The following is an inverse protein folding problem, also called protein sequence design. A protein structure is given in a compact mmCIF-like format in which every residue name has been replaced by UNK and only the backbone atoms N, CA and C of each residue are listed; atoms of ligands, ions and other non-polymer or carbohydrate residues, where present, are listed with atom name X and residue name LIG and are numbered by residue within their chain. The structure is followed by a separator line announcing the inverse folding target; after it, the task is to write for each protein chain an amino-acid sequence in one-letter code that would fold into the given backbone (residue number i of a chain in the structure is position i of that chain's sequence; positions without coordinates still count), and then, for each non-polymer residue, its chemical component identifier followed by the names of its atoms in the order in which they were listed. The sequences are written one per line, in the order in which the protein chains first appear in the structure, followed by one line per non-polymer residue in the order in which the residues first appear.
data_IF_577000641683
#
_entry.id   IF_577000641683
#
_cell.length_a   1.000
_cell.length_b   1.000
_cell.length_c   1.000
_cell.angle_alpha   90.00
_cell.angle_beta   90.00
_cell.angle_gamma   90.00
#
_symmetry.space_group_name_H-M   'P 1'
#
loop_
_entity.id
_entity.type
_entity.pdbx_description
1 polymer ?
#
# COMPACT_ATOMS: atom_id res chain seq x y z
N UNK A 1 15.23 -26.42 -6.46
CA UNK A 1 14.22 -25.72 -6.76
C UNK A 1 13.95 -24.45 -5.94
N UNK A 2 14.63 -23.97 -4.56
CA UNK A 2 14.03 -23.29 -3.13
C UNK A 2 14.47 -22.19 -3.52
N UNK A 3 15.72 -21.83 -3.86
CA UNK A 3 16.16 -20.51 -4.13
C UNK A 3 15.60 -19.41 -4.43
N UNK A 4 15.11 -19.54 -5.90
CA UNK A 4 14.36 -18.38 -6.39
C UNK A 4 12.67 -17.76 -5.69
N UNK A 5 12.00 -19.12 -5.15
CA UNK A 5 10.73 -18.86 -4.82
C UNK A 5 11.15 -17.86 -3.08
N UNK A 6 12.05 -18.45 -2.16
CA UNK A 6 12.37 -18.22 -1.35
C UNK A 6 13.01 -16.66 -1.35
N UNK A 7 13.65 -16.08 -2.07
CA UNK A 7 14.30 -14.91 -2.59
C UNK A 7 13.42 -13.89 -3.11
N UNK A 8 12.43 -14.43 -4.30
CA UNK A 8 11.21 -13.60 -4.36
C UNK A 8 10.03 -13.80 -3.12
N UNK A 9 9.44 -14.41 -2.01
CA UNK A 9 9.22 -14.07 -0.94
C UNK A 9 9.61 -13.49 0.05
N UNK A 10 11.18 -13.17 0.06
CA UNK A 10 11.55 -12.37 0.90
C UNK A 10 12.15 -10.80 -0.27
N UNK A 11 12.05 -11.21 -1.33
CA UNK A 11 11.86 -9.47 -1.66
C UNK A 11 10.81 -9.08 -2.16
N UNK A 12 9.41 -9.86 -2.15
CA UNK A 12 8.04 -8.90 -2.14
C UNK A 12 7.83 -8.29 -1.20
N UNK A 13 8.31 -9.49 0.34
CA UNK A 13 8.11 -9.30 1.56
C UNK A 13 8.67 -7.96 2.50
N UNK A 14 9.68 -7.83 1.51
CA UNK A 14 10.31 -6.05 2.02
C UNK A 14 10.60 -5.00 0.58
N UNK A 15 9.53 -5.44 -0.23
CA UNK A 15 9.17 -4.29 -0.80
C UNK A 15 7.93 -3.70 -0.32
N UNK A 16 6.69 -4.96 -0.25
CA UNK A 16 5.59 -4.48 0.87
C UNK A 16 5.81 -3.88 2.26
N UNK A 17 6.83 -4.06 3.18
CA UNK A 17 7.53 -3.25 4.02
C UNK A 17 5.90 -3.48 5.03
N UNK A 18 5.76 -4.89 5.57
CA UNK A 18 4.44 -4.76 6.17
C UNK A 18 4.86 -4.47 7.93
N UNK A 19 6.20 -4.27 8.17
CA UNK A 19 6.87 -3.79 9.55
C UNK A 19 6.57 -1.82 9.72
N UNK A 20 7.26 -1.36 8.73
CA UNK A 20 7.18 -0.27 8.12
C UNK A 20 5.58 0.34 8.17
N UNK A 21 4.65 -0.13 7.07
CA UNK A 21 3.82 0.12 7.10
C UNK A 21 2.65 0.01 8.50
N UNK A 22 3.12 -0.67 9.89
CA UNK A 22 1.92 -0.91 10.72
C UNK A 22 1.63 0.44 11.65
N UNK A 23 2.38 0.89 11.89
CA UNK A 23 2.31 2.78 12.96
C UNK A 23 1.10 3.34 11.69
N UNK A 24 1.22 3.41 10.28
CA UNK A 24 0.84 3.99 9.78
C UNK A 24 -0.15 3.69 9.43
N UNK A 25 -0.76 2.29 8.92
CA UNK A 25 -1.99 1.32 8.89
C UNK A 25 -3.12 1.61 10.07
N UNK A 26 -2.31 1.78 11.54
CA UNK A 26 -2.73 1.80 12.40
C UNK A 26 -3.46 3.45 12.65
N UNK A 27 -2.27 4.53 12.67
CA UNK A 27 -2.65 5.80 12.52
C UNK A 27 -3.73 5.98 11.41
N UNK A 28 -3.88 5.27 10.56
CA UNK A 28 -5.15 5.67 9.54
C UNK A 28 -5.98 5.23 10.15
N UNK A 29 -6.27 4.24 11.07
CA UNK A 29 -7.58 3.08 11.56
C UNK A 29 -7.74 4.09 12.96
N UNK A 30 -6.92 5.20 13.47
CA UNK A 30 -7.37 5.67 14.55
C UNK A 30 -9.09 6.08 14.78
N UNK A 31 -9.43 6.30 13.57
CA UNK A 31 -11.01 7.06 13.88
C UNK A 31 -12.34 5.52 13.38
N UNK A 32 -11.32 4.41 13.20
CA UNK A 32 -12.59 3.74 13.10
C UNK A 32 -12.80 2.57 14.26
N UNK A 33 -13.60 2.42 14.52
CA UNK A 33 -14.02 1.32 15.50
C UNK A 33 -13.58 -0.15 15.65
N UNK A 34 -12.72 -0.25 17.17
CA UNK A 34 -11.71 -1.74 17.11
C UNK A 34 -12.79 -2.78 16.56
N UNK A 35 -13.66 -3.06 16.96
CA UNK A 35 -14.31 -4.38 16.36
C UNK A 35 -14.36 -4.53 14.67
N UNK A 36 -14.43 -3.35 13.93
CA UNK A 36 -14.17 -3.03 12.62
C UNK A 36 -12.87 -3.24 11.71
N UNK A 37 -11.95 -2.42 12.78
CA UNK A 37 -10.31 -2.46 12.43
C UNK A 37 -10.11 -3.74 11.63
N UNK A 38 -10.34 -4.88 12.02
CA UNK A 38 -9.81 -6.21 11.66
C UNK A 38 -10.09 -6.48 10.29
N UNK A 39 -11.65 -6.01 9.98
CA UNK A 39 -12.31 -6.32 8.59
C UNK A 39 -12.12 -5.15 7.70
N UNK A 40 -11.57 -4.05 8.34
CA UNK A 40 -11.11 -3.54 7.23
C UNK A 40 -10.06 -3.44 6.71
N UNK A 41 -8.61 -4.16 7.84
CA UNK A 41 -7.58 -4.56 7.43
C UNK A 41 -7.58 -5.82 6.47
N UNK A 42 -7.84 -6.56 6.89
CA UNK A 42 -8.41 -7.97 5.78
C UNK A 42 -9.21 -7.47 4.50
N UNK A 43 -9.76 -6.69 4.63
CA UNK A 43 -10.63 -6.39 3.25
C UNK A 43 -9.38 -5.51 1.99
N UNK A 44 -8.79 -4.64 3.03
CA UNK A 44 -7.52 -3.70 2.03
C UNK A 44 -6.40 -4.99 1.63
N UNK A 45 -6.55 -5.77 2.40
CA UNK A 45 -5.05 -6.76 2.48
C UNK A 45 -5.52 -7.39 1.01
N UNK A 46 -6.80 -8.34 1.18
CA UNK A 46 -7.28 -8.89 -0.03
C UNK A 46 -7.55 -8.00 -1.00
N UNK A 47 -8.30 -6.47 -1.10
CA UNK A 47 -7.83 -5.79 -2.47
C UNK A 47 -6.47 -5.90 -2.96
N UNK A 48 -5.83 -5.73 -1.83
CA UNK A 48 -3.72 -5.47 -2.72
C UNK A 48 -3.46 -6.47 -2.97
N UNK A 49 -3.76 -8.16 -2.50
CA UNK A 49 -3.87 -9.29 -3.20
C UNK A 49 -3.96 -9.44 -4.57
N UNK A 50 -5.61 -8.82 -4.78
CA UNK A 50 -6.24 -9.35 -5.86
C UNK A 50 -5.67 -8.56 -6.97
N UNK A 51 -5.61 -6.92 -6.63
CA UNK A 51 -4.50 -6.40 -7.44
C UNK A 51 -3.11 -6.80 -7.74
N UNK A 52 -2.45 -7.12 -7.09
CA UNK A 52 -0.89 -7.85 -7.19
C UNK A 52 -1.16 -8.71 -8.37
N UNK A 53 -1.88 -9.93 -7.75
CA UNK A 53 -2.50 -10.98 -8.93
C UNK A 53 -2.95 -10.50 -10.21
N UNK A 54 -3.98 -9.88 -10.42
CA UNK A 54 -4.37 -8.92 -11.98
C UNK A 54 -3.62 -8.82 -12.55
N UNK A 55 -2.55 -7.69 -11.78
CA UNK A 55 -1.03 -6.80 -12.77
C UNK A 55 -0.04 -7.77 -12.83
N UNK A 56 -0.20 -9.35 -12.19
CA UNK A 56 0.96 -9.79 -12.62
C UNK A 56 0.59 -10.94 -13.47
N UNK A 57 -0.56 -11.41 -13.51
CA UNK A 57 -1.47 -11.85 -15.26
C UNK A 57 -1.73 -11.06 -15.99
N UNK A 58 -1.39 -10.00 -15.74
CA UNK A 58 -2.19 -9.07 -17.39
C UNK A 58 -2.07 -7.60 -16.96
N UNK A 59 -1.10 -7.31 -16.53
CA UNK A 59 -1.03 -6.01 -16.07
C UNK A 59 -0.30 -5.05 -17.20
N UNK A 60 0.42 -5.72 -18.05
CA UNK A 60 1.39 -5.45 -19.32
C UNK A 60 -0.32 -4.82 -20.21
N UNK A 61 -0.28 -6.22 -20.41
CA UNK A 61 -2.01 -5.91 -21.16
C UNK A 61 -2.54 -5.20 -21.00
N UNK A 62 -3.35 -4.98 -19.43
CA UNK A 62 -3.97 -3.96 -19.24
C UNK A 62 -3.59 -2.46 -19.13
N UNK A 63 -2.67 -2.44 -19.11
CA UNK A 63 -1.73 -0.76 -19.16
C UNK A 63 -1.59 -0.55 -20.36
N UNK A 64 -1.32 -1.35 -21.59
CA UNK A 64 -1.18 -1.18 -22.62
C UNK A 64 -2.31 -0.75 -23.69
N UNK A 65 -3.45 -1.48 -23.26
CA UNK A 65 -4.93 -1.29 -23.37
C UNK A 65 -5.98 0.27 -23.27
N UNK A 66 -5.42 0.30 -22.00
CA UNK A 66 -5.83 1.72 -21.02
C UNK A 66 -5.18 2.88 -21.48
N UNK A 67 -3.29 2.48 -21.97
CA UNK A 67 -2.56 3.60 -22.93
C UNK A 67 -2.02 4.41 -21.61
N UNK A 68 -1.88 3.32 -20.53
CA UNK A 68 -0.72 4.13 -18.92
C UNK A 68 0.20 3.43 -19.14
N UNK A 69 1.19 4.40 -18.75
CA UNK A 69 2.59 3.94 -18.19
C UNK A 69 2.26 3.03 -16.72
N UNK A 70 3.74 2.44 -16.57
CA UNK A 70 4.38 2.66 -14.89
C UNK A 70 4.09 3.72 -14.42
N UNK A 71 4.96 4.21 -14.94
CA UNK A 71 5.21 5.89 -14.81
C UNK A 71 4.01 6.62 -14.57
N UNK A 72 2.71 6.65 -14.97
CA UNK A 72 1.47 7.46 -14.75
C UNK A 72 1.40 6.98 -13.54
N UNK A 73 1.33 5.26 -13.14
CA UNK A 73 0.46 5.03 -12.07
C UNK A 73 1.43 5.33 -10.46
N UNK A 74 2.77 5.66 -11.03
CA UNK A 74 3.44 5.71 -9.74
C UNK A 74 3.15 7.58 -9.50
N UNK A 75 3.15 7.83 -10.30
CA UNK A 75 2.48 9.68 -9.90
C UNK A 75 1.19 9.46 -9.78
N UNK A 76 0.47 8.74 -10.30
CA UNK A 76 -1.03 9.38 -9.50
C UNK A 76 -1.26 8.09 -8.33
N UNK A 77 -0.41 7.24 -7.98
CA UNK A 77 0.09 6.81 -6.52
C UNK A 77 0.37 7.87 -5.78
N UNK A 78 1.42 8.55 -6.33
CA UNK A 78 2.10 9.48 -4.76
C UNK A 78 0.85 10.77 -4.79
N UNK A 79 0.35 11.02 -5.80
CA UNK A 79 -0.80 11.92 -5.69
C UNK A 79 -1.71 11.64 -4.69
N UNK A 80 -1.99 10.50 -4.68
CA UNK A 80 -3.33 9.79 -3.62
C UNK A 80 -2.60 9.66 -2.28
N UNK A 81 -1.37 9.52 -2.67
CA UNK A 81 -0.71 8.96 -1.08
C UNK A 81 -0.18 10.39 -0.50
N UNK A 82 -0.12 11.40 -0.83
CA UNK A 82 0.00 12.94 -0.85
C UNK A 82 -1.00 13.42 -0.48
N UNK A 83 -2.36 13.31 -0.73
CA UNK A 83 -3.10 13.69 -0.14
C UNK A 83 -4.03 12.95 0.78
N UNK A 84 -3.48 11.97 1.28
CA UNK A 84 -3.69 11.11 2.37
C UNK A 84 -2.66 11.89 3.75
N UNK A 85 -1.60 12.44 2.92
CA UNK A 85 -0.68 12.25 4.11
C UNK A 85 -0.94 13.58 4.59
N UNK A 86 -1.32 14.89 3.92
CA UNK A 86 -1.79 15.91 4.17
C UNK A 86 -2.90 16.10 5.43
N UNK A 87 -3.86 15.01 5.05
CA UNK A 87 -5.11 14.68 5.93
C UNK A 87 -4.47 14.29 7.24
N UNK A 88 -3.18 13.27 7.19
CA UNK A 88 -2.94 12.89 8.46
C UNK A 88 -2.54 13.92 9.48
N UNK A 89 -1.22 14.87 8.28
CA UNK A 89 -0.82 15.78 9.64
C UNK A 89 -1.68 17.04 9.83
N UNK A 90 -2.63 17.26 9.37
CA UNK A 90 -3.70 18.16 9.75
C UNK A 90 -4.99 17.79 10.39
N UNK A 91 -5.13 16.53 10.97
CA UNK A 91 -6.28 15.81 11.33
C UNK A 91 -7.03 16.34 12.32
N UNK A 92 -7.02 17.76 13.00
CA UNK A 92 -7.53 18.14 13.58
C UNK A 92 -8.32 19.81 12.64
N UNK A 93 -8.52 19.57 11.69
CA UNK A 93 -9.18 20.00 10.46
C UNK A 93 -10.23 19.10 10.40
N UNK A 94 -10.71 18.29 10.71
CA UNK A 94 -12.20 17.57 10.73
C UNK A 94 -13.61 18.51 11.31
N UNK A 95 -13.63 19.73 11.24
CA UNK A 95 -14.80 20.48 11.23
C UNK A 95 -14.58 21.17 9.68
N UNK A 96 -14.27 21.33 8.66
CA UNK A 96 -14.17 22.55 7.69
C UNK A 96 -14.13 21.24 6.01
N UNK A 97 -13.91 19.89 5.72
CA UNK A 97 -13.69 18.89 4.49
C UNK A 97 -14.68 18.51 5.35
N UNK A 98 -16.54 18.44 5.69
CA UNK A 98 -17.54 17.73 5.11
C UNK A 98 -17.72 16.43 5.79
N UNK A 99 -17.39 15.93 6.51
CA UNK A 99 -17.58 14.56 6.98
C UNK A 99 -18.93 14.57 8.10
N UNK A 100 -19.91 14.03 7.29
CA UNK A 100 -20.80 13.85 8.71
C UNK A 100 -20.23 12.56 9.71
N UNK A 101 -20.31 13.24 10.69
CA UNK A 101 -20.64 12.27 11.86
C UNK A 101 -21.09 11.02 11.34
N UNK A 102 -20.35 9.60 11.04
CA UNK A 102 -21.19 8.78 11.33
C UNK A 102 -21.08 8.13 9.23
N UNK A 103 -20.75 8.59 8.85
CA UNK A 103 -20.10 8.29 7.38
C UNK A 103 -18.87 7.37 7.48
N UNK A 104 -19.15 5.93 7.34
CA UNK A 104 -17.34 4.89 7.37
C UNK A 104 -16.30 5.60 6.25
N UNK A 105 -15.31 5.84 6.83
CA UNK A 105 -14.01 6.91 5.94
C UNK A 105 -14.05 6.57 4.62
N UNK A 106 -14.85 6.71 3.59
CA UNK A 106 -14.71 6.57 2.51
C UNK A 106 -13.49 5.78 1.94
N UNK A 107 -13.72 4.45 1.60
CA UNK A 107 -13.04 3.29 1.27
C UNK A 107 -11.83 3.70 0.21
N UNK A 108 -11.05 4.81 0.22
CA UNK A 108 -10.44 4.60 -0.81
C UNK A 108 -9.16 3.79 -0.28
N UNK A 109 -8.84 3.00 -1.43
CA UNK A 109 -8.22 1.66 -1.04
C UNK A 109 -6.95 2.23 -0.61
N UNK A 110 -6.76 2.14 0.71
CA UNK A 110 -5.39 1.77 0.87
C UNK A 110 -4.43 0.71 0.69
N UNK A 111 -4.90 -0.27 0.55
CA UNK A 111 -4.56 -0.70 -0.97
C UNK A 111 -3.83 -0.26 -1.63
N UNK A 112 -4.31 0.67 -2.26
CA UNK A 112 -3.72 1.05 -3.95
C UNK A 112 -2.49 1.53 -3.94
N UNK A 113 -2.04 2.97 -2.83
CA UNK A 113 -0.97 3.52 -3.15
C UNK A 113 0.30 2.93 -1.60
N UNK A 114 -0.69 2.17 -1.01
CA UNK A 114 0.64 1.91 0.17
C UNK A 114 1.14 0.49 0.18
N UNK A 115 0.05 -0.92 -0.33
CA UNK A 115 0.12 -2.32 0.29
C UNK A 115 0.63 -2.62 -1.63
N UNK A 116 -0.46 -2.02 -2.17
CA UNK A 116 0.02 -2.93 -3.76
C UNK A 116 1.15 -1.10 -4.19
N UNK A 117 1.57 -1.12 -3.43
CA UNK A 117 2.38 0.34 -4.34
C UNK A 117 3.01 0.30 -5.43
N UNK A 118 3.32 1.13 -6.19
CA UNK A 118 3.85 1.00 -7.70
C UNK A 118 5.49 0.14 -7.53
N UNK A 119 5.98 0.10 -6.25
CA UNK A 119 7.36 -0.58 -6.33
C UNK A 119 6.69 -1.82 -6.50
N UNK A 120 5.74 -2.39 -5.43
CA UNK A 120 5.46 -3.77 -5.48
C UNK A 120 4.81 -4.55 -7.25
N UNK A 121 4.17 -3.52 -7.73
CA UNK A 121 3.38 -3.71 -8.95
C UNK A 121 4.69 -4.12 -9.83
N UNK A 122 5.29 -2.82 -9.84
CA UNK A 122 7.04 -3.37 -10.72
C UNK A 122 7.49 -4.54 -10.13
N UNK A 123 7.72 -5.06 -9.15
CA UNK A 123 8.35 -6.17 -8.87
C UNK A 123 7.86 -7.38 -9.26
N UNK A 124 6.05 -7.40 -8.81
CA UNK A 124 5.48 -8.41 -9.83
C UNK A 124 5.49 -8.27 -11.17
N UNK A 125 5.25 -7.45 -12.40
CA UNK A 125 5.26 -7.51 -13.19
C UNK A 125 7.01 -7.59 -14.05
N UNK A 126 8.00 -7.07 -12.99
CA UNK A 126 9.92 -7.53 -13.64
C UNK A 126 9.58 -9.23 -13.39
N UNK A 127 8.69 -9.65 -12.29
CA UNK A 127 9.03 -11.56 -12.03
C UNK A 127 8.18 -12.22 -13.39
N UNK A 128 7.01 -11.38 -13.22
CA UNK A 128 5.92 -12.50 -14.57
C UNK A 128 6.88 -12.45 -15.62
N UNK A 129 7.38 -10.70 -16.12
CA UNK A 129 8.21 -11.09 -17.29
C UNK A 129 9.49 -11.73 -17.82
N UNK A 130 10.22 -12.07 -16.53
CA UNK A 130 11.40 -13.01 -16.72
C UNK A 130 11.26 -14.66 -16.74
N UNK A 131 10.33 -14.97 -16.17
CA UNK A 131 10.02 -16.51 -16.31
C UNK A 131 8.38 -16.93 -16.41
N UNK A 132 7.66 -16.42 -17.72
CA UNK A 132 6.47 -16.54 -17.94
C UNK A 132 6.05 -18.44 -17.40
N UNK A 133 6.81 -19.13 -17.57
CA UNK A 133 6.40 -20.64 -17.22
C UNK A 133 6.39 -20.72 -16.25
N UNK A 134 6.79 -19.76 -14.81
CA UNK A 134 6.36 -20.42 -13.49
C UNK A 134 5.65 -19.59 -12.64
N UNK A 135 4.82 -18.64 -13.42
CA UNK A 135 3.21 -17.62 -12.89
C UNK A 135 2.91 -18.54 -11.93
N UNK A 136 2.41 -20.00 -12.07
CA UNK A 136 1.72 -20.88 -10.69
C UNK A 136 3.10 -20.04 -9.37
N UNK A 137 4.38 -20.42 -9.32
CA UNK A 137 5.18 -19.96 -8.20
C UNK A 137 5.52 -18.29 -8.06
N UNK A 138 5.10 -17.82 -9.01
CA UNK A 138 5.07 -16.28 -8.47
C UNK A 138 3.88 -16.18 -7.89
N UNK A 139 2.67 -16.99 -8.16
CA UNK A 139 1.59 -16.70 -7.50
C UNK A 139 1.49 -16.77 -5.98
N UNK A 140 1.96 -18.19 -5.74
CA UNK A 140 2.76 -18.95 -4.51
C UNK A 140 3.23 -17.56 -3.83
N UNK A 141 4.41 -16.75 -4.30
CA UNK A 141 5.10 -16.31 -3.52
C UNK A 141 4.10 -14.99 -3.17
N UNK A 142 3.53 -14.39 -3.97
CA UNK A 142 2.26 -13.31 -3.51
C UNK A 142 1.99 -13.40 -2.66
N UNK A 143 1.15 -15.04 -2.57
CA UNK A 143 -0.33 -15.14 -1.83
C UNK A 143 1.10 -15.32 -0.09
N UNK A 144 2.08 -15.97 0.05
CA UNK A 144 2.68 -16.32 1.15
C UNK A 144 2.96 -14.66 1.66
N UNK A 145 3.57 -13.64 1.04
CA UNK A 145 3.69 -12.74 0.88
C UNK A 145 2.86 -11.84 1.60
N UNK A 146 1.53 -12.07 1.18
CA UNK A 146 0.43 -10.95 2.00
C UNK A 146 -0.06 -11.63 2.70
N UNK A 147 -0.36 -13.11 2.64
CA UNK A 147 -0.29 -13.78 4.02
C UNK A 147 0.84 -13.25 5.40
N UNK A 148 2.13 -13.14 5.32
CA UNK A 148 2.80 -12.32 5.99
C UNK A 148 2.11 -11.10 6.32
N UNK A 149 2.29 -10.26 5.41
CA UNK A 149 1.57 -9.18 5.71
C UNK A 149 0.68 -8.64 6.18
N UNK A 150 -0.36 -9.79 6.25
CA UNK A 150 -1.91 -9.49 6.83
C UNK A 150 -1.87 -9.64 8.42
N UNK A 151 -1.00 -10.75 8.84
CA UNK A 151 -0.99 -11.44 9.83
C UNK A 151 -0.04 -10.39 10.87
N UNK A 152 1.02 -9.46 10.03
CA UNK A 152 1.90 -8.86 10.75
C UNK A 152 1.02 -7.46 11.04
N UNK A 153 -0.02 -6.82 10.18
CA UNK A 153 -0.86 -5.68 10.25
C UNK A 153 -1.79 -5.71 10.76
N UNK A 154 -2.40 -7.13 10.78
CA UNK A 154 -3.61 -7.79 12.15
C UNK A 154 -2.64 -7.97 13.75
N UNK A 155 -1.62 -8.32 13.65
CA UNK A 155 -0.94 -7.82 15.26
C UNK A 155 -0.66 -6.51 15.15
N UNK A 156 -0.58 -5.55 14.57
CA UNK A 156 -0.31 -4.29 14.48
C UNK A 156 -0.99 -3.51 14.87
N UNK A 157 -2.28 -4.30 14.48
CA UNK A 157 -4.20 -3.44 15.19
C UNK A 157 -4.31 -3.66 16.48
N UNK A 158 -3.64 -4.84 17.43
CA UNK A 158 -3.67 -4.93 18.55
C UNK A 158 -2.76 -3.97 19.45
N UNK A 159 -1.99 -3.60 18.60
CA UNK A 159 -0.90 -2.80 19.58
C UNK A 159 -1.35 -1.13 20.13
N UNK A 160 -2.34 -0.99 19.42
CA UNK A 160 -3.20 0.42 19.62
C UNK A 160 -3.62 0.26 20.97
N UNK A 161 -3.98 -0.79 21.53
CA UNK A 161 -4.63 -0.81 22.99
C UNK A 161 -3.61 -0.61 24.03
N UNK A 162 -2.29 -0.38 23.84
CA UNK A 162 -1.03 -0.24 24.87
C UNK A 162 -0.67 0.87 24.54
N UNK A 163 -0.44 2.08 23.14
CA UNK A 163 -0.32 3.27 23.29
C UNK A 163 -0.90 4.57 23.55
N UNK A 164 -2.25 4.19 24.24
CA UNK A 164 -3.11 5.39 24.15
C UNK A 164 -3.08 6.30 23.41
N UNK A 165 -4.31 7.69 23.75
CA UNK A 165 -4.50 8.45 22.66
C UNK A 165 -3.89 9.40 22.24
N UNK A 166 -2.91 9.54 23.17
CA UNK A 166 -1.54 10.98 23.03
C UNK A 166 -0.72 10.34 22.77
N UNK A 167 -0.31 9.31 22.47
CA UNK A 167 0.42 8.43 21.41
C UNK A 167 0.24 7.79 20.56
N UNK A 168 -0.85 7.97 20.13
CA UNK A 168 -1.51 7.66 18.56
C UNK A 168 -1.14 8.64 18.02
N UNK A 169 -2.04 10.27 18.61
CA UNK A 169 -1.72 10.81 17.56
C UNK A 169 -0.08 11.88 17.31
N UNK A 170 0.47 11.75 18.20
CA UNK A 170 2.25 11.90 17.76
C UNK A 170 2.47 10.83 16.74
N UNK A 171 2.11 9.67 16.89
CA UNK A 171 2.40 8.40 16.12
C UNK A 171 1.86 9.17 14.56
N UNK A 172 0.29 9.47 14.47
CA UNK A 172 -0.39 9.86 13.44
C UNK A 172 0.11 10.99 12.94
N UNK A 173 0.72 12.41 13.33
CA UNK A 173 1.48 13.00 12.74
C UNK A 173 2.72 12.70 12.84
N UNK A 174 3.73 11.99 13.10
CA UNK A 174 4.88 11.43 12.55
C UNK A 174 4.80 10.86 10.86
N UNK A 175 3.35 9.88 11.60
CA UNK A 175 3.64 9.13 10.10
C UNK A 175 3.32 9.80 8.88
N UNK A 176 1.99 10.68 9.05
CA UNK A 176 1.77 12.10 8.16
C UNK A 176 3.02 13.07 7.58
N UNK A 177 3.68 13.16 8.29
CA UNK A 177 5.15 13.65 7.40
C UNK A 177 6.17 12.43 6.62
N UNK A 178 6.41 11.37 7.33
CA UNK A 178 7.04 10.47 6.53
C UNK A 178 6.49 9.68 5.22
N UNK A 179 4.69 9.52 4.99
CA UNK A 179 3.96 9.70 4.24
C UNK A 179 3.99 10.61 2.85
N UNK A 180 4.06 11.96 3.77
CA UNK A 180 4.28 13.17 2.42
C UNK A 180 6.16 13.17 1.92
N UNK A 181 7.06 12.68 2.61
CA UNK A 181 7.88 11.88 2.28
C UNK A 181 8.27 11.30 0.95
N UNK A 182 7.62 10.37 1.81
CA UNK A 182 7.67 9.05 0.67
C UNK A 182 6.57 9.44 -0.84
N UNK A 183 5.65 9.79 -0.68
CA UNK A 183 4.66 10.55 -1.61
C UNK A 183 5.35 11.51 -2.70
N UNK A 184 6.20 12.06 -1.82
CA UNK A 184 7.01 13.28 -2.93
C UNK A 184 8.34 12.39 -3.68
N UNK A 185 8.59 11.72 -2.91
CA UNK A 185 9.77 10.47 -3.62
C UNK A 185 9.23 9.97 -4.81
N UNK A 186 8.13 9.42 -4.54
CA UNK A 186 7.37 8.64 -5.29
C UNK A 186 7.13 9.32 -6.65
N UNK A 187 6.83 11.00 -6.52
CA UNK A 187 6.26 11.68 -7.74
C UNK A 187 8.03 11.98 -8.24
N UNK A 188 8.56 11.99 -7.37
CA UNK A 188 10.23 12.65 -8.49
C UNK A 188 10.42 11.61 -9.16
N UNK A 189 10.85 10.43 -8.47
CA UNK A 189 10.90 9.31 -9.22
C UNK A 189 9.99 8.95 -10.83
N UNK A 190 8.57 9.17 -10.69
CA UNK A 190 7.83 9.12 -11.99
C UNK A 190 8.29 10.11 -12.69
N UNK A 191 8.97 11.34 -12.39
CA UNK A 191 8.59 12.67 -12.92
C UNK A 191 10.04 12.37 -14.22
N UNK A 192 11.47 11.93 -12.90
CA UNK A 192 12.26 11.31 -13.47
C UNK A 192 12.11 10.57 -14.60
N UNK A 193 11.87 9.17 -14.28
CA UNK A 193 11.30 8.23 -15.25
C UNK A 193 10.69 8.85 -16.84
N UNK A 194 9.88 9.65 -16.63
CA UNK A 194 9.24 10.46 -17.72
C UNK A 194 10.40 11.36 -18.81
N UNK A 195 11.10 12.06 -18.06
CA UNK A 195 11.95 12.79 -17.97
C UNK A 195 13.02 12.28 -19.00
N UNK A 196 13.55 10.74 -18.60
CA UNK A 196 14.26 9.68 -19.38
C UNK A 196 13.60 9.22 -20.64
N UNK A 197 12.38 8.93 -20.23
CA UNK A 197 11.98 8.32 -21.40
C UNK A 197 11.55 9.47 -22.74
N UNK A 198 11.73 10.58 -22.43
CA UNK A 198 11.55 11.31 -23.31
C UNK A 198 13.00 11.42 -24.59
#
# INVERSE_FOLDING_TARGET
MDNQFLSAVILLTLVADPFGNMPLVNAMLGGVPESRRRLVVVRECLIAYALLLAFMLGGQSLLAVMHLSQTSLSIAGGVILFMIAIRMVFAKLDGTFGEKAGSEPFIVPLATPLIAGPSALATVMLMASRDPTRLGMWAAAITVTMLVTTVVLLAGVKLHRWLGEHAMHAIERLMGLILTAIAVEMLMAGIRDFIKGL
#
